data_IF_491616728331
#
_entry.id   IF_491616728331
#
_cell.length_a   1.000
_cell.length_b   1.000
_cell.length_c   1.000
_cell.angle_alpha   90.00
_cell.angle_beta   90.00
_cell.angle_gamma   90.00
#
_symmetry.space_group_name_H-M   'P 1'
#
loop_
_entity.id
_entity.type
_entity.pdbx_description
1 polymer ?
#
# COMPACT_ATOMS: atom_id res chain seq x y z
N UNK A 1 -68.44 -50.72 11.68
CA UNK A 1 -68.55 -49.82 10.72
C UNK A 1 -67.10 -49.40 10.17
N UNK A 2 -67.16 -50.03 8.94
CA UNK A 2 -67.05 -49.41 7.79
C UNK A 2 -66.77 -48.31 7.32
N UNK A 3 -64.65 -47.94 6.99
CA UNK A 3 -64.35 -47.69 5.67
C UNK A 3 -64.60 -46.55 5.35
N UNK A 4 -63.45 -46.09 4.70
CA UNK A 4 -62.91 -46.17 3.54
C UNK A 4 -61.38 -45.84 2.83
N UNK A 5 -60.80 -46.72 2.63
CA UNK A 5 -59.18 -46.53 1.96
C UNK A 5 -59.35 -45.61 0.25
N UNK A 6 -58.30 -44.85 0.09
CA UNK A 6 -57.71 -45.26 -1.24
C UNK A 6 -56.78 -44.14 -1.75
N UNK A 7 -55.05 -44.15 -1.90
CA UNK A 7 -54.31 -44.40 -2.22
C UNK A 7 -54.48 -43.47 -3.61
N UNK A 8 -53.21 -42.26 -4.05
CA UNK A 8 -52.83 -42.56 -5.28
C UNK A 8 -51.56 -42.26 -4.98
N UNK A 9 -50.41 -43.41 -5.13
CA UNK A 9 -49.37 -42.88 -5.99
C UNK A 9 -49.06 -42.26 -7.30
N UNK A 10 -48.25 -41.66 -7.19
CA UNK A 10 -47.03 -41.98 -8.58
C UNK A 10 -45.82 -40.66 -8.70
N UNK A 11 -44.79 -40.17 -8.76
CA UNK A 11 -44.07 -39.41 -9.65
C UNK A 11 -42.73 -38.88 -8.68
N UNK A 12 -41.88 -39.84 -8.78
CA UNK A 12 -40.25 -39.90 -8.41
C UNK A 12 -39.74 -38.95 -10.03
N UNK A 13 -39.73 -37.87 -9.75
CA UNK A 13 -38.35 -36.43 -10.16
C UNK A 13 -37.43 -36.79 -10.17
N UNK A 14 -36.82 -37.64 -10.46
CA UNK A 14 -35.19 -37.31 -10.10
C UNK A 14 -34.71 -35.91 -10.53
N UNK A 15 -34.38 -35.02 -9.75
CA UNK A 15 -33.10 -34.20 -9.94
C UNK A 15 -32.46 -34.56 -9.63
N UNK A 16 -31.04 -34.52 -11.20
CA UNK A 16 -29.45 -34.69 -10.96
C UNK A 16 -29.54 -33.50 -10.07
N UNK A 17 -28.59 -33.86 -8.96
CA UNK A 17 -28.17 -32.66 -8.23
C UNK A 17 -26.21 -32.85 -8.81
N UNK A 18 -26.14 -31.82 -9.50
CA UNK A 18 -24.89 -31.75 -10.64
C UNK A 18 -24.04 -31.09 -9.36
N UNK A 19 -23.31 -31.87 -8.92
CA UNK A 19 -22.33 -31.65 -7.91
C UNK A 19 -21.17 -31.00 -8.77
N UNK A 20 -20.91 -29.38 -8.36
CA UNK A 20 -20.51 -28.32 -9.28
C UNK A 20 -19.08 -28.63 -8.32
N UNK A 21 -17.95 -29.19 -9.14
CA UNK A 21 -16.71 -28.75 -7.80
C UNK A 21 -16.12 -27.64 -7.94
N UNK A 22 -16.60 -26.31 -7.45
CA UNK A 22 -16.27 -25.40 -6.73
C UNK A 22 -14.54 -25.18 -7.02
N UNK A 23 -14.03 -24.74 -7.79
CA UNK A 23 -12.35 -24.38 -7.62
C UNK A 23 -12.75 -23.35 -6.29
N UNK A 24 -12.31 -24.05 -5.22
CA UNK A 24 -11.39 -23.05 -3.99
C UNK A 24 -10.22 -22.57 -4.40
N UNK A 25 -10.89 -21.49 -4.74
CA UNK A 25 -9.12 -20.63 -4.85
C UNK A 25 -8.70 -20.47 -3.53
N UNK A 26 -7.65 -21.59 -3.88
CA UNK A 26 -6.13 -21.43 -2.31
C UNK A 26 -5.93 -19.90 -2.53
N UNK A 27 -6.86 -18.88 -1.48
CA UNK A 27 -6.50 -17.39 -0.97
C UNK A 27 -4.92 -17.68 -0.37
N UNK A 28 -3.94 -16.80 -0.50
CA UNK A 28 -3.04 -17.81 -0.19
C UNK A 28 -3.38 -16.81 1.31
N UNK A 29 -2.58 -17.73 2.35
CA UNK A 29 -3.20 -17.29 4.06
C UNK A 29 -2.74 -15.74 4.12
N UNK A 30 -3.70 -14.88 4.54
CA UNK A 30 -3.55 -13.37 5.18
C UNK A 30 -2.59 -13.49 6.04
N UNK A 31 -1.24 -13.36 6.10
CA UNK A 31 -0.64 -13.47 7.60
C UNK A 31 -1.27 -12.67 8.79
N UNK A 32 -0.91 -13.27 10.13
CA UNK A 32 -1.67 -12.54 11.00
C UNK A 32 -0.92 -10.70 10.74
N UNK A 33 -2.25 -10.17 11.65
CA UNK A 33 -1.54 -8.51 11.44
C UNK A 33 -0.48 -8.57 12.20
N UNK A 34 1.04 -7.87 12.27
CA UNK A 34 1.51 -7.78 12.98
C UNK A 34 1.40 -6.60 14.40
N UNK A 35 1.54 -7.35 15.68
CA UNK A 35 1.08 -7.35 16.77
C UNK A 35 2.51 -6.03 17.64
N UNK A 36 2.77 -5.27 16.88
CA UNK A 36 3.68 -4.40 17.54
C UNK A 36 3.70 -3.05 16.13
N UNK A 37 3.22 -2.68 15.95
CA UNK A 37 2.81 -1.98 14.90
C UNK A 37 3.09 -0.70 15.12
N UNK A 38 4.14 0.03 15.08
CA UNK A 38 4.75 2.07 14.72
C UNK A 38 3.60 2.28 13.95
N UNK A 39 2.60 3.78 14.37
CA UNK A 39 2.22 4.14 13.66
C UNK A 39 2.13 5.55 13.55
N UNK A 40 3.00 6.33 12.79
CA UNK A 40 3.48 8.06 12.99
C UNK A 40 1.93 8.93 11.75
N UNK A 41 1.71 9.66 12.12
CA UNK A 41 1.38 11.12 11.36
C UNK A 41 1.70 11.77 10.27
N UNK A 42 1.92 11.97 9.00
CA UNK A 42 2.62 12.19 8.20
C UNK A 42 2.15 13.82 7.51
N UNK A 43 0.93 13.54 7.50
CA UNK A 43 -0.04 14.47 7.22
C UNK A 43 -1.32 14.57 7.60
N UNK A 44 -1.88 16.23 7.93
CA UNK A 44 -1.02 16.96 8.21
C UNK A 44 0.24 16.58 9.09
N UNK A 45 1.37 17.74 8.66
CA UNK A 45 2.45 17.75 9.27
C UNK A 45 1.79 18.36 10.80
N UNK A 46 2.03 17.61 11.96
CA UNK A 46 2.04 18.66 12.98
C UNK A 46 2.88 18.75 14.32
N UNK A 47 3.79 19.87 14.51
CA UNK A 47 4.80 20.27 15.49
C UNK A 47 4.50 21.14 16.91
N UNK A 48 5.30 21.40 17.27
CA UNK A 48 5.13 22.77 18.38
C UNK A 48 4.32 24.17 18.25
N UNK A 49 4.58 24.55 16.65
CA UNK A 49 3.75 25.52 15.89
C UNK A 49 2.42 25.41 15.87
N UNK A 50 1.78 24.20 15.88
CA UNK A 50 0.21 24.02 15.01
C UNK A 50 -0.58 23.07 15.73
N UNK A 51 0.30 22.10 17.27
CA UNK A 51 -0.37 21.28 18.11
C UNK A 51 -0.84 22.21 18.72
N UNK A 52 -2.36 22.35 19.03
CA UNK A 52 -2.66 23.00 20.78
C UNK A 52 -2.58 21.91 21.85
N UNK A 53 -1.94 22.73 22.75
CA UNK A 53 -1.62 22.13 24.16
C UNK A 53 -0.81 20.63 24.21
N UNK A 54 0.37 20.35 23.14
CA UNK A 54 0.84 19.56 23.16
C UNK A 54 1.07 19.11 24.57
N UNK A 55 1.61 19.59 25.40
CA UNK A 55 2.11 19.09 26.53
C UNK A 55 1.10 18.38 27.49
N UNK A 56 -0.20 18.95 27.35
CA UNK A 56 -1.34 18.53 28.25
C UNK A 56 -1.55 17.34 27.46
N UNK A 57 -1.72 17.08 26.14
CA UNK A 57 -2.10 15.69 25.32
C UNK A 57 -1.51 14.95 25.34
N UNK A 58 0.30 15.09 25.32
CA UNK A 58 0.97 14.07 26.33
C UNK A 58 0.90 13.24 27.32
N UNK A 59 0.39 14.35 28.36
CA UNK A 59 0.09 14.06 29.51
C UNK A 59 -0.87 13.20 30.03
N UNK A 60 -1.72 13.26 28.73
CA UNK A 60 -3.20 12.62 29.33
C UNK A 60 -2.66 11.33 28.02
N UNK A 61 -2.29 10.97 27.01
CA UNK A 61 -1.73 10.05 26.39
C UNK A 61 -0.93 9.07 27.45
N UNK A 62 0.09 9.70 28.27
CA UNK A 62 1.17 8.73 29.16
C UNK A 62 -0.10 8.34 30.24
N UNK A 63 -1.16 8.93 30.41
CA UNK A 63 -2.28 8.65 31.71
C UNK A 63 -2.87 7.57 31.49
N UNK A 64 -3.30 7.45 29.95
CA UNK A 64 -3.86 6.26 29.15
C UNK A 64 -3.50 4.69 29.19
N UNK A 65 -1.95 5.18 28.92
CA UNK A 65 -0.84 4.43 28.62
C UNK A 65 -0.48 3.57 30.01
N UNK A 66 -0.58 4.42 31.16
CA UNK A 66 -0.16 3.98 32.33
C UNK A 66 -1.46 3.09 33.00
N UNK A 67 -2.97 3.35 32.14
CA UNK A 67 -3.77 2.71 32.53
C UNK A 67 -3.97 1.52 32.18
N UNK A 68 -3.50 0.96 31.09
CA UNK A 68 -3.10 -0.02 30.13
C UNK A 68 -3.99 -0.02 28.84
N UNK A 69 -4.59 1.12 28.81
CA UNK A 69 -5.48 0.67 27.43
C UNK A 69 -5.47 1.30 26.08
N UNK A 70 -3.74 1.47 26.17
CA UNK A 70 -3.01 1.87 24.77
C UNK A 70 -1.50 1.17 24.89
N UNK A 71 -0.74 0.89 24.04
CA UNK A 71 0.49 1.12 23.72
C UNK A 71 1.34 1.76 24.50
N UNK A 72 2.31 1.76 24.34
CA UNK A 72 3.44 2.69 24.88
C UNK A 72 3.90 3.63 23.47
N UNK A 73 4.25 4.43 23.83
CA UNK A 73 4.95 5.71 22.80
C UNK A 73 3.67 6.31 22.12
N UNK A 74 2.25 6.03 22.71
CA UNK A 74 1.00 6.38 22.19
C UNK A 74 1.16 8.31 21.88
N UNK A 75 1.12 8.73 20.46
CA UNK A 75 0.81 10.06 20.94
C UNK A 75 -0.28 10.62 20.97
N UNK A 76 -0.82 11.89 21.51
CA UNK A 76 -1.87 12.49 21.20
C UNK A 76 -1.69 14.38 21.10
N UNK A 77 -2.05 14.51 19.74
CA UNK A 77 -2.35 15.52 18.81
C UNK A 77 -3.73 16.10 18.60
N UNK A 78 -3.78 17.48 19.25
CA UNK A 78 -5.03 18.26 19.16
C UNK A 78 -4.45 19.16 17.72
N UNK A 79 -5.14 19.47 16.99
CA UNK A 79 -5.07 20.80 15.43
C UNK A 79 -6.53 21.31 15.72
N UNK A 80 -6.19 22.23 14.79
CA UNK A 80 -7.78 23.79 14.18
C UNK A 80 -7.43 23.57 12.79
N UNK A 81 -8.60 23.19 11.80
CA UNK A 81 -9.26 23.07 10.83
C UNK A 81 -10.33 23.96 10.07
N UNK A 82 -10.31 25.06 9.41
CA UNK A 82 -12.09 25.12 8.87
C UNK A 82 -12.52 24.30 8.72
N UNK A 83 -14.11 24.49 9.41
CA UNK A 83 -15.20 24.02 9.00
C UNK A 83 -15.32 23.87 7.17
N UNK A 84 -16.03 22.46 7.09
CA UNK A 84 -16.36 22.42 5.34
C UNK A 84 -15.01 22.02 4.95
N UNK A 85 -13.95 21.84 5.66
CA UNK A 85 -12.65 21.44 5.31
C UNK A 85 -13.00 19.84 5.12
N UNK A 86 -11.80 19.15 3.71
CA UNK A 86 -10.92 18.45 3.45
C UNK A 86 -9.96 18.48 4.55
N UNK A 87 -9.38 16.50 4.97
CA UNK A 87 -8.22 16.76 5.35
C UNK A 87 -7.61 15.54 4.86
N UNK A 88 -6.27 14.91 4.36
CA UNK A 88 -5.82 14.13 4.29
C UNK A 88 -5.10 13.64 5.36
N UNK A 89 -5.76 12.53 5.78
CA UNK A 89 -4.80 11.99 7.21
C UNK A 89 -3.82 10.77 6.40
N UNK A 90 -2.69 11.07 6.10
CA UNK A 90 -1.09 10.46 5.98
C UNK A 90 -0.30 9.45 7.42
N UNK A 91 -0.69 8.14 7.40
CA UNK A 91 -0.18 7.73 8.18
C UNK A 91 1.15 6.66 7.46
N UNK A 92 2.60 6.87 8.07
CA UNK A 92 3.42 6.04 8.46
C UNK A 92 3.34 4.49 9.49
N UNK A 93 3.21 3.28 8.89
CA UNK A 93 3.33 2.27 9.34
C UNK A 93 4.26 0.97 9.23
N UNK A 94 5.02 0.88 10.49
CA UNK A 94 6.22 0.29 10.80
C UNK A 94 6.32 -0.93 11.43
N UNK A 95 7.16 -1.72 11.33
CA UNK A 95 7.57 -2.62 12.79
C UNK A 95 8.18 -2.29 13.45
N UNK A 96 8.66 -2.69 14.63
CA UNK A 96 9.44 -2.29 15.56
C UNK A 96 10.69 -2.32 15.39
N UNK A 97 11.69 -2.69 13.82
CA UNK A 97 12.76 -2.63 13.33
C UNK A 97 12.41 -0.96 12.63
N UNK A 98 11.55 -0.38 12.69
CA UNK A 98 11.21 0.56 11.84
C UNK A 98 11.25 0.60 10.32
N UNK A 99 11.22 -1.10 9.55
CA UNK A 99 10.51 -1.55 8.44
C UNK A 99 9.06 -1.30 8.32
N UNK A 100 9.67 -0.63 7.21
CA UNK A 100 7.30 -0.10 6.10
C UNK A 100 6.76 -1.63 6.37
N UNK A 101 5.80 -1.45 6.43
CA UNK A 101 4.73 -2.54 6.66
C UNK A 101 4.39 -2.27 5.07
N UNK A 102 4.57 -2.96 4.08
CA UNK A 102 3.77 -3.14 2.73
C UNK A 102 2.71 -3.74 2.53
N UNK A 103 1.47 -3.00 2.03
CA UNK A 103 0.57 -3.74 1.88
C UNK A 103 -0.82 -3.95 2.80
N UNK A 104 -0.21 -3.84 3.92
CA UNK A 104 -0.76 -3.99 5.21
C UNK A 104 -2.78 -2.90 5.42
N UNK A 105 -2.92 -4.20 5.85
CA UNK A 105 -4.48 -3.49 6.09
C UNK A 105 -4.61 -2.74 7.69
N UNK A 106 -4.72 -1.24 7.32
CA UNK A 106 -4.90 -0.32 9.05
C UNK A 106 -6.40 0.05 8.39
N UNK A 107 -6.95 0.02 9.58
CA UNK A 107 -8.56 0.42 10.18
C UNK A 107 -8.12 2.03 10.94
N UNK A 108 -8.98 2.87 10.28
CA UNK A 108 -9.17 4.29 10.87
C UNK A 108 -10.36 4.14 11.63
N UNK A 109 -10.28 4.27 12.90
CA UNK A 109 -11.41 4.76 13.60
C UNK A 109 -11.55 6.01 13.65
N UNK A 110 -12.90 6.54 13.33
CA UNK A 110 -13.32 8.08 12.82
C UNK A 110 -14.59 8.31 13.82
N UNK A 111 -14.23 9.30 14.92
CA UNK A 111 -15.40 9.77 16.40
C UNK A 111 -15.24 9.05 16.62
N UNK A 112 -14.09 8.00 17.57
CA UNK A 112 -13.43 7.18 18.38
C UNK A 112 -14.37 7.46 19.41
N UNK A 113 -15.05 6.57 20.01
CA UNK A 113 -15.66 6.25 21.11
C UNK A 113 -14.83 6.14 22.66
N UNK A 114 -15.64 7.21 23.63
CA UNK A 114 -15.45 8.29 24.73
C UNK A 114 -14.65 9.64 23.95
N UNK A 115 -14.93 10.38 22.87
CA UNK A 115 -13.87 11.43 22.78
C UNK A 115 -14.35 12.57 22.69
N UNK A 116 -16.19 12.51 23.01
CA UNK A 116 -17.24 13.46 22.93
C UNK A 116 -17.32 13.92 21.70
N UNK A 117 -16.55 13.35 20.51
CA UNK A 117 -16.36 13.99 19.04
C UNK A 117 -18.17 14.70 18.66
N UNK A 118 -18.48 15.36 17.97
CA UNK A 118 -19.46 16.25 17.29
C UNK A 118 -19.63 16.43 16.10
N UNK A 119 -18.08 16.34 15.58
CA UNK A 119 -18.11 16.10 14.03
C UNK A 119 -18.78 15.65 13.19
N UNK A 120 -19.30 15.54 11.71
CA UNK A 120 -20.18 14.99 10.72
C UNK A 120 -19.53 15.17 10.08
N UNK A 121 -18.45 13.55 9.34
CA UNK A 121 -17.25 13.45 8.81
C UNK A 121 -18.12 12.57 7.57
N UNK A 122 -17.19 12.34 6.52
CA UNK A 122 -17.12 11.54 5.61
C UNK A 122 -15.79 11.25 5.43
N UNK A 123 -15.64 10.02 5.50
CA UNK A 123 -14.49 9.09 4.80
C UNK A 123 -14.89 7.66 4.19
N UNK A 124 -14.10 8.18 2.65
CA UNK A 124 -15.18 7.10 1.79
C UNK A 124 -16.81 7.05 1.55
N UNK A 125 -17.47 5.73 2.12
CA UNK A 125 -18.80 5.68 1.99
C UNK A 125 -19.43 5.79 3.47
N UNK A 126 -18.48 6.29 4.97
CA UNK A 126 -18.69 6.20 6.09
C UNK A 126 -19.32 7.97 5.93
N UNK A 127 -20.30 7.67 6.69
CA UNK A 127 -20.54 9.60 7.62
C UNK A 127 -21.32 9.31 8.96
N UNK A 128 -20.16 9.94 9.72
CA UNK A 128 -20.82 9.80 11.30
C UNK A 128 -21.80 10.84 11.69
N UNK A 129 -22.24 10.28 12.69
CA UNK A 129 -23.47 11.15 13.03
C UNK A 129 -23.59 12.31 14.24
N UNK A 130 -22.71 12.11 14.21
CA UNK A 130 -21.90 13.95 15.29
C UNK A 130 -22.17 13.20 16.77
N UNK A 131 -22.80 12.12 16.89
CA UNK A 131 -23.35 11.86 18.44
C UNK A 131 -22.12 10.59 18.90
N UNK A 132 -21.23 10.85 19.85
CA UNK A 132 -21.02 10.42 20.73
C UNK A 132 -21.37 9.32 21.42
N UNK A 133 -21.45 7.69 21.44
CA UNK A 133 -22.27 7.22 22.17
C UNK A 133 -21.28 5.83 22.58
N UNK A 134 -20.21 6.27 23.73
CA UNK A 134 -19.42 5.36 24.14
C UNK A 134 -20.10 3.89 24.74
N UNK A 135 -19.53 2.34 24.63
CA UNK A 135 -18.04 3.15 24.03
C UNK A 135 -17.60 2.52 22.86
N UNK A 136 -19.09 2.47 21.39
CA UNK A 136 -18.76 2.23 20.42
C UNK A 136 -18.07 3.74 19.66
N UNK A 137 -17.16 3.52 18.40
CA UNK A 137 -16.89 4.48 17.42
C UNK A 137 -17.91 4.90 16.61
N UNK A 138 -18.32 5.96 16.11
CA UNK A 138 -19.30 6.32 15.29
C UNK A 138 -19.08 5.95 13.54
N UNK A 139 -17.71 5.50 13.40
CA UNK A 139 -17.70 4.81 11.98
C UNK A 139 -16.08 4.41 11.82
N UNK A 140 -15.60 3.48 10.80
CA UNK A 140 -14.19 3.20 10.36
C UNK A 140 -14.20 2.71 9.06
N UNK A 141 -13.32 2.63 8.86
CA UNK A 141 -12.53 2.05 7.45
C UNK A 141 -11.24 1.47 7.16
N UNK A 142 -11.20 1.03 6.45
CA UNK A 142 -9.88 0.19 6.03
C UNK A 142 -9.18 0.66 5.11
N UNK A 143 -8.07 0.98 4.76
CA UNK A 143 -7.02 0.99 3.51
C UNK A 143 -5.76 0.35 3.86
N UNK A 144 -5.18 0.14 2.65
CA UNK A 144 -4.09 -0.36 2.39
C UNK A 144 -2.70 0.22 2.45
N UNK A 145 -1.35 0.38 3.02
CA UNK A 145 -0.21 0.90 3.23
C UNK A 145 0.39 0.63 1.82
N UNK A 146 0.57 1.90 1.12
CA UNK A 146 2.17 1.87 0.05
C UNK A 146 3.47 1.30 -0.37
N UNK A 147 3.84 1.10 -0.89
CA UNK A 147 5.38 0.71 -1.17
C UNK A 147 5.96 1.17 -0.07
N UNK A 148 5.90 2.27 0.43
CA UNK A 148 6.57 3.06 1.41
C UNK A 148 6.16 2.64 2.86
N UNK A 149 4.89 1.68 3.09
CA UNK A 149 4.07 1.52 4.30
C UNK A 149 3.41 2.94 4.46
N UNK A 150 3.32 3.84 3.53
CA UNK A 150 2.28 4.92 3.97
C UNK A 150 0.68 4.75 3.77
N UNK A 151 -0.35 5.02 4.66
CA UNK A 151 -1.56 5.16 4.36
C UNK A 151 -2.44 6.20 4.83
N UNK A 152 -3.18 6.45 3.49
CA UNK A 152 -3.72 7.74 3.61
C UNK A 152 -5.88 7.44 3.60
N UNK A 153 -6.04 8.57 4.28
CA UNK A 153 -7.13 8.76 4.42
C UNK A 153 -8.33 10.13 4.26
N UNK A 154 -9.14 10.35 3.12
CA UNK A 154 -9.14 11.35 2.79
C UNK A 154 -10.74 11.88 3.94
N UNK A 155 -10.82 12.62 4.99
CA UNK A 155 -11.62 13.52 6.01
C UNK A 155 -12.34 14.67 5.45
N UNK A 156 -13.25 14.44 4.99
CA UNK A 156 -14.15 15.36 4.44
C UNK A 156 -14.95 16.10 5.95
N UNK A 157 -15.33 17.37 6.44
CA UNK A 157 -16.15 17.73 7.18
C UNK A 157 -17.26 18.30 6.80
N UNK A 158 -18.58 17.56 6.79
CA UNK A 158 -19.98 18.25 6.00
C UNK A 158 -21.01 18.86 7.64
N UNK A 159 -20.27 18.74 8.05
CA UNK A 159 -20.58 20.11 9.30
C UNK A 159 -21.50 21.45 8.17
N UNK A 160 -22.18 21.89 8.73
CA UNK A 160 -23.11 23.38 8.49
C UNK A 160 -22.12 24.32 8.43
N UNK A 161 -21.90 24.92 7.22
CA UNK A 161 -21.36 26.25 7.27
C UNK A 161 -21.39 27.33 8.46
N UNK A 162 -20.20 28.05 8.93
CA UNK A 162 -20.31 29.14 9.85
C UNK A 162 -21.72 30.16 9.95
N UNK A 163 -21.87 30.22 8.53
CA UNK A 163 -23.53 31.06 8.86
C UNK A 163 -24.90 30.40 9.20
N UNK A 164 -24.63 28.99 9.52
CA UNK A 164 -25.35 27.83 9.70
C UNK A 164 -25.48 27.28 10.74
N UNK A 165 -24.67 27.21 11.88
CA UNK A 165 -24.31 26.91 13.07
C UNK A 165 -24.94 27.96 14.16
N UNK A 166 -25.22 27.71 15.09
CA UNK A 166 -26.31 28.30 16.13
C UNK A 166 -24.75 28.71 17.14
N UNK A 167 -23.86 28.07 17.41
CA UNK A 167 -22.78 28.40 18.33
C UNK A 167 -21.75 27.54 17.74
N UNK A 168 -20.80 28.78 17.22
CA UNK A 168 -19.65 27.90 16.39
C UNK A 168 -18.41 27.98 17.24
N UNK A 169 -17.54 27.07 17.01
CA UNK A 169 -16.14 27.72 17.59
C UNK A 169 -15.60 28.60 16.72
N UNK A 170 -14.85 29.77 17.13
CA UNK A 170 -14.29 30.71 16.79
C UNK A 170 -12.99 30.40 16.16
N UNK A 171 -12.59 30.60 15.43
CA UNK A 171 -10.71 30.74 15.29
C UNK A 171 -10.21 31.04 16.24
N UNK A 172 -9.04 30.12 16.82
CA UNK A 172 -8.16 30.23 17.57
C UNK A 172 -7.26 31.43 17.64
N UNK A 173 -7.43 32.40 18.53
CA UNK A 173 -5.93 33.21 18.67
C UNK A 173 -4.75 33.19 18.42
N UNK A 174 -4.93 31.81 18.38
CA UNK A 174 -2.97 30.72 18.48
C UNK A 174 -3.64 29.51 18.35
N UNK A 175 -2.31 28.54 17.11
CA UNK A 175 -2.84 26.98 16.71
C UNK A 175 -2.04 26.68 18.01
N UNK A 176 -1.22 27.01 19.02
CA UNK A 176 -1.00 26.00 20.10
C UNK A 176 -2.05 26.26 21.54
N UNK A 177 -3.17 27.28 21.26
CA UNK A 177 -4.06 27.20 22.66
C UNK A 177 -4.72 26.00 22.71
N UNK A 178 -5.53 26.32 23.71
CA UNK A 178 -6.78 25.30 24.39
C UNK A 178 -7.90 25.65 23.33
N UNK A 179 -8.61 24.75 22.73
CA UNK A 179 -9.54 25.06 22.41
C UNK A 179 -10.73 25.70 22.88
N UNK A 180 -11.26 26.52 22.49
CA UNK A 180 -12.16 27.77 22.58
C UNK A 180 -13.82 27.09 22.66
N UNK A 181 -13.81 26.40 23.81
CA UNK A 181 -15.53 25.87 24.06
C UNK A 181 -16.23 26.68 24.78
N UNK A 182 -17.76 26.61 24.60
CA UNK A 182 -18.21 27.55 25.61
C UNK A 182 -18.78 26.86 26.62
N UNK A 183 -19.36 27.39 27.84
CA UNK A 183 -19.22 26.66 28.89
C UNK A 183 -20.56 25.82 28.62
N UNK A 184 -22.06 25.94 27.99
CA UNK A 184 -22.29 25.09 27.56
C UNK A 184 -22.21 23.58 26.41
N UNK A 185 -21.13 23.79 26.15
CA UNK A 185 -20.07 22.86 25.00
C UNK A 185 -20.94 22.62 23.78
N UNK A 186 -21.50 23.58 23.62
CA UNK A 186 -22.55 23.61 22.11
C UNK A 186 -21.60 23.79 20.77
N UNK A 187 -20.63 24.93 21.39
CA UNK A 187 -19.58 24.87 19.86
C UNK A 187 -18.84 23.47 20.06
N UNK A 188 -18.64 23.21 20.96
CA UNK A 188 -17.30 22.05 20.45
C UNK A 188 -17.46 21.20 19.24
N UNK A 189 -16.97 21.63 18.55
CA UNK A 189 -16.63 21.05 17.27
C UNK A 189 -15.73 20.17 16.52
N UNK A 190 -15.44 19.02 16.77
CA UNK A 190 -14.10 18.58 16.77
C UNK A 190 -14.15 16.73 16.89
N UNK A 191 -13.21 16.49 15.68
CA UNK A 191 -13.29 14.80 15.62
C UNK A 191 -11.77 14.50 15.91
N UNK A 192 -12.14 13.05 17.21
CA UNK A 192 -11.04 12.27 17.64
C UNK A 192 -10.44 11.15 16.28
N UNK A 193 -9.68 10.39 15.73
CA UNK A 193 -9.13 9.86 15.12
C UNK A 193 -8.10 8.69 15.55
N UNK A 194 -8.38 7.47 15.35
CA UNK A 194 -7.02 6.56 15.65
C UNK A 194 -6.87 6.04 14.48
N UNK A 195 -5.70 5.40 14.26
CA UNK A 195 -5.49 4.35 13.14
C UNK A 195 -4.71 2.98 13.89
N UNK A 196 -5.47 1.61 13.46
CA UNK A 196 -5.25 0.88 13.93
C UNK A 196 -5.05 -0.30 13.16
N UNK A 197 -4.00 -1.16 13.61
CA UNK A 197 -3.24 -2.53 12.78
C UNK A 197 -3.78 -3.87 13.70
N UNK A 198 -3.34 -4.08 14.51
CA UNK A 198 -4.01 -5.41 15.53
C UNK A 198 -4.31 -4.38 17.00
N UNK A 199 -4.93 -3.36 17.54
CA UNK A 199 -5.42 -2.93 18.19
C UNK A 199 -5.43 -1.61 18.97
N UNK A 200 -5.77 -1.20 19.65
CA UNK A 200 -5.47 -0.31 20.70
C UNK A 200 -3.98 -0.26 21.56
N UNK A 201 -4.19 -1.42 22.19
CA UNK A 201 -3.03 -1.93 23.02
C UNK A 201 -1.63 -2.43 22.69
N UNK A 202 -1.77 -3.35 20.99
CA UNK A 202 -1.30 -4.13 20.79
C UNK A 202 -0.08 -2.52 19.30
N UNK A 203 -0.79 -1.62 19.77
CA UNK A 203 -0.21 -0.96 18.24
C UNK A 203 0.08 0.62 19.26
N UNK A 204 1.20 1.06 18.64
CA UNK A 204 2.13 2.22 19.18
C UNK A 204 1.66 3.28 18.18
N UNK A 205 0.63 3.68 18.54
CA UNK A 205 -0.51 4.41 17.93
C UNK A 205 -0.69 5.84 17.98
N UNK A 206 -0.89 7.08 16.83
CA UNK A 206 -1.26 8.54 17.19
C UNK A 206 -2.76 8.98 17.39
N UNK A 207 -3.44 9.35 18.43
CA UNK A 207 -4.74 9.71 17.85
C UNK A 207 -4.48 11.61 17.30
N UNK A 208 -5.29 11.78 16.47
CA UNK A 208 -5.27 12.74 15.79
C UNK A 208 -6.35 13.41 16.01
N UNK A 209 -6.50 14.43 16.69
CA UNK A 209 -7.57 15.20 16.75
C UNK A 209 -7.98 16.79 16.07
N UNK A 210 -8.97 16.90 15.98
CA UNK A 210 -9.45 18.47 14.69
C UNK A 210 -10.61 19.51 15.58
N UNK A 211 -10.33 20.22 15.44
CA UNK A 211 -11.12 21.04 16.16
C UNK A 211 -11.48 22.04 14.62
N UNK A 212 -12.90 22.14 14.54
CA UNK A 212 -13.54 22.48 12.98
C UNK A 212 -14.32 24.02 13.85
N UNK A 213 -13.08 25.12 13.00
CA UNK A 213 -13.82 26.49 13.53
C UNK A 213 -14.04 27.36 12.43
N UNK A 214 -14.66 28.38 12.73
CA UNK A 214 -15.28 29.41 11.78
C UNK A 214 -13.86 30.74 11.50
N UNK A 215 -13.26 30.13 10.29
CA UNK A 215 -12.41 31.45 9.94
C UNK A 215 -12.81 32.86 9.93
N UNK A 216 -12.34 34.02 10.45
CA UNK A 216 -12.13 34.74 10.96
C UNK A 216 -11.86 35.77 9.09
N UNK A 217 -12.33 36.74 8.77
CA UNK A 217 -12.21 36.80 7.55
C UNK A 217 -10.88 37.83 7.13
N UNK A 218 -9.85 37.32 6.33
CA UNK A 218 -9.05 38.24 5.59
C UNK A 218 -9.20 37.23 4.01
N UNK A 219 -9.02 38.40 3.51
CA UNK A 219 -9.02 37.97 1.32
C UNK A 219 -7.61 37.86 1.31
N UNK A 220 -7.53 36.43 0.93
CA UNK A 220 -5.92 36.04 0.22
C UNK A 220 -5.19 36.54 -0.84
N UNK A 221 -4.24 37.11 -0.64
CA UNK A 221 -3.39 37.58 -1.79
C UNK A 221 -3.57 36.53 -2.83
N UNK A 222 -3.41 37.46 -4.56
CA UNK A 222 -3.09 36.86 -5.74
C UNK A 222 -1.96 35.65 -5.41
N UNK A 223 -2.48 34.75 -5.46
CA UNK A 223 -0.51 33.77 -5.70
C UNK A 223 -0.01 34.11 -6.61
N UNK A 224 0.94 34.37 -6.52
CA UNK A 224 2.42 34.71 -7.60
C UNK A 224 3.44 33.47 -8.24
N UNK A 225 4.12 32.95 -6.83
CA UNK A 225 4.95 32.04 -6.67
C UNK A 225 5.10 30.86 -5.52
N UNK A 226 4.00 30.16 -5.63
CA UNK A 226 3.59 29.30 -4.98
C UNK A 226 4.84 27.90 -4.78
N UNK A 227 4.65 27.83 -3.50
CA UNK A 227 6.14 26.43 -3.22
C UNK A 227 5.31 25.51 -3.56
N UNK A 228 5.34 23.96 -4.08
CA UNK A 228 5.29 22.79 -3.84
C UNK A 228 6.18 21.98 -3.42
N UNK A 229 6.46 21.34 -2.23
CA UNK A 229 7.05 20.24 -1.39
C UNK A 229 6.42 19.01 -1.23
N UNK A 230 7.47 17.88 -1.94
CA UNK A 230 6.92 16.30 -1.17
C UNK A 230 7.36 16.62 0.23
N UNK A 231 6.49 16.14 0.56
CA UNK A 231 6.16 15.17 2.20
C UNK A 231 5.62 13.83 2.26
N UNK A 232 5.27 13.35 1.60
CA UNK A 232 5.23 11.49 1.83
C UNK A 232 5.19 11.39 0.07
N UNK A 233 6.21 10.08 0.22
CA UNK A 233 7.04 8.99 1.17
C UNK A 233 8.03 10.07 1.27
N UNK A 234 8.49 10.10 2.65
CA UNK A 234 9.76 10.84 3.14
C UNK A 234 10.93 10.14 2.71
N UNK A 235 11.32 10.77 2.05
CA UNK A 235 12.46 10.61 1.10
C UNK A 235 13.91 11.25 1.92
N UNK A 236 14.90 10.16 2.25
CA UNK A 236 15.89 10.38 3.08
C UNK A 236 17.37 10.37 1.98
N UNK A 237 18.50 10.32 2.43
CA UNK A 237 19.33 9.64 1.48
C UNK A 237 20.08 8.25 1.86
N UNK A 238 18.78 7.56 3.01
CA UNK A 238 19.12 6.03 3.53
C UNK A 238 17.89 5.39 2.56
N UNK A 239 17.16 5.96 1.98
CA UNK A 239 16.10 5.57 1.07
C UNK A 239 15.65 5.82 -0.56
N UNK A 240 16.54 6.77 -0.72
CA UNK A 240 16.17 7.61 -2.33
C UNK A 240 18.23 8.19 -1.99
N UNK A 241 18.06 8.69 -3.70
CA UNK A 241 19.51 9.40 -4.06
C UNK A 241 19.28 10.72 -4.71
N UNK A 242 19.85 11.59 -5.12
CA UNK A 242 19.65 12.64 -5.81
C UNK A 242 20.72 12.58 -6.68
N UNK A 243 19.90 12.97 -8.43
CA UNK A 243 20.74 12.89 -9.27
C UNK A 243 21.40 14.04 -9.31
N UNK A 244 22.60 14.25 -10.64
CA UNK A 244 22.99 15.39 -10.90
C UNK A 244 21.86 16.58 -11.17
N UNK A 245 20.98 16.44 -11.92
CA UNK A 245 20.20 17.63 -11.68
C UNK A 245 19.36 18.02 -10.96
N UNK A 246 19.45 17.48 -9.41
CA UNK A 246 18.75 17.78 -8.10
C UNK A 246 17.56 17.06 -8.03
N UNK A 247 17.21 16.28 -9.12
CA UNK A 247 15.92 15.05 -8.64
C UNK A 247 16.35 13.91 -8.04
N UNK A 248 15.20 13.95 -6.63
CA UNK A 248 15.30 12.78 -6.04
C UNK A 248 14.69 11.79 -6.65
N UNK A 249 15.29 10.57 -6.33
CA UNK A 249 14.80 9.33 -7.36
C UNK A 249 15.03 8.04 -6.01
N UNK A 250 14.11 7.63 -5.95
CA UNK A 250 13.75 6.15 -5.08
C UNK A 250 13.43 5.00 -5.65
N UNK A 251 13.50 3.78 -5.25
CA UNK A 251 12.92 2.22 -5.66
C UNK A 251 11.64 2.09 -5.19
N UNK A 252 11.41 1.09 -5.91
CA UNK A 252 9.92 0.90 -5.69
C UNK A 252 10.05 -0.59 -6.13
N UNK A 253 8.90 -1.51 -5.86
CA UNK A 253 8.72 -2.57 -6.62
C UNK A 253 7.50 -2.33 -7.59
N UNK A 254 7.57 -2.76 -8.92
CA UNK A 254 6.69 -3.36 -9.71
C UNK A 254 5.66 -3.45 -9.20
N UNK A 255 4.08 -3.30 -9.75
CA UNK A 255 2.81 -3.91 -9.24
C UNK A 255 2.54 -2.97 -7.94
N UNK A 256 3.64 -2.17 -7.42
CA UNK A 256 3.08 -1.42 -5.64
C UNK A 256 2.24 -0.01 -6.07
N UNK A 257 1.48 0.68 -5.20
CA UNK A 257 1.30 1.59 -5.08
C UNK A 257 2.35 2.91 -4.87
N UNK A 258 1.74 3.92 -4.74
CA UNK A 258 3.01 5.09 -4.18
C UNK A 258 1.93 6.43 -3.73
N UNK A 259 1.65 6.72 -3.15
CA UNK A 259 0.99 7.78 -2.49
C UNK A 259 1.91 8.83 -2.32
N UNK A 260 1.73 9.78 -3.06
CA UNK A 260 3.02 11.07 -2.88
C UNK A 260 1.47 12.65 -2.56
N UNK A 261 2.06 12.65 -1.55
CA UNK A 261 1.82 14.17 -1.19
C UNK A 261 2.44 14.82 -0.93
N UNK A 262 2.13 15.86 -1.55
CA UNK A 262 2.44 17.62 -1.69
C UNK A 262 2.13 18.42 -0.77
N UNK A 263 2.58 19.56 0.06
CA UNK A 263 2.49 20.57 0.72
C UNK A 263 2.57 21.96 0.21
N UNK A 264 1.49 21.93 -0.02
CA UNK A 264 1.23 23.80 -1.00
C UNK A 264 1.40 24.81 0.03
N UNK A 265 2.38 25.96 -0.73
CA UNK A 265 1.86 27.19 0.24
C UNK A 265 2.18 28.60 -0.43
N UNK A 266 1.54 29.49 -0.10
CA UNK A 266 1.72 30.76 -0.73
C UNK A 266 2.98 30.98 -0.58
N UNK A 267 3.33 32.57 -0.59
CA UNK A 267 4.61 33.54 -0.99
C UNK A 267 4.87 34.09 0.31
N UNK A 268 4.16 33.76 1.50
CA UNK A 268 4.61 34.08 2.84
C UNK A 268 4.60 32.22 3.19
N UNK A 269 4.77 31.49 2.87
CA UNK A 269 4.38 30.24 3.22
C UNK A 269 3.65 29.71 4.21
N UNK A 270 1.99 30.22 3.91
CA UNK A 270 0.45 30.28 5.04
C UNK A 270 0.30 29.04 3.86
N UNK A 271 -0.51 28.08 3.97
CA UNK A 271 -0.82 26.70 3.61
C UNK A 271 -2.03 27.12 2.10
N UNK A 272 -1.94 26.79 1.68
CA UNK A 272 -2.75 27.70 0.00
C UNK A 272 -3.84 26.18 0.05
N UNK A 273 -5.04 26.53 0.88
CA UNK A 273 -6.24 25.35 0.92
C UNK A 273 -7.15 25.60 -0.50
N UNK A 274 -7.89 24.51 -0.61
CA UNK A 274 -8.74 24.34 -2.16
C UNK A 274 -7.82 24.72 -3.07
N UNK A 275 -6.80 24.96 -3.72
CA UNK A 275 -5.85 24.93 -4.90
C UNK A 275 -6.08 23.70 -5.89
N UNK A 276 -6.08 23.68 -6.87
CA UNK A 276 -6.57 22.57 -7.80
C UNK A 276 -4.63 22.86 -8.49
N UNK A 277 -4.25 21.97 -8.34
CA UNK A 277 -3.05 21.20 -8.48
C UNK A 277 -2.90 20.08 -9.82
N UNK A 278 -1.76 19.86 -10.49
CA UNK A 278 -1.74 19.18 -11.39
C UNK A 278 -0.56 18.05 -11.08
N UNK A 279 -0.30 17.07 -11.31
CA UNK A 279 0.61 16.01 -11.53
C UNK A 279 0.95 15.66 -12.41
N UNK A 280 2.00 16.24 -13.58
CA UNK A 280 2.68 15.35 -14.64
C UNK A 280 3.21 14.31 -14.41
N UNK A 281 2.85 13.37 -15.01
CA UNK A 281 3.26 11.59 -14.76
C UNK A 281 3.72 11.36 -16.09
N UNK A 282 5.10 10.95 -15.69
CA UNK A 282 5.59 10.09 -16.79
C UNK A 282 6.00 11.47 -17.68
N UNK A 283 6.68 12.65 -16.90
CA UNK A 283 6.50 14.09 -17.60
C UNK A 283 7.58 14.26 -18.92
N UNK A 284 7.26 14.92 -19.80
CA UNK A 284 7.73 15.44 -20.90
C UNK A 284 9.35 15.61 -20.55
N UNK A 285 10.62 15.32 -22.05
CA UNK A 285 11.45 15.12 -21.76
C UNK A 285 12.15 14.35 -20.45
N UNK A 286 11.43 13.64 -19.94
CA UNK A 286 12.16 12.74 -18.72
C UNK A 286 12.70 11.20 -19.10
N UNK A 287 12.02 10.63 -20.33
CA UNK A 287 12.46 9.24 -20.75
C UNK A 287 11.69 8.28 -20.37
N UNK A 288 10.42 8.61 -19.67
CA UNK A 288 10.27 7.87 -18.84
C UNK A 288 8.86 6.56 -18.87
N UNK A 289 9.08 5.78 -18.80
CA UNK A 289 8.71 4.23 -19.22
C UNK A 289 7.66 3.82 -18.97
N UNK A 290 7.81 3.80 -17.28
CA UNK A 290 6.80 2.75 -16.00
C UNK A 290 5.36 3.20 -16.50
N UNK A 291 4.78 2.58 -16.29
CA UNK A 291 2.95 2.69 -16.74
C UNK A 291 2.26 2.44 -15.39
N UNK A 292 1.61 4.10 -15.34
CA UNK A 292 1.22 4.85 -14.20
C UNK A 292 -0.33 4.90 -14.13
N UNK A 293 -0.87 4.44 -13.12
CA UNK A 293 -2.60 4.56 -13.04
C UNK A 293 -2.72 5.14 -11.85
N UNK A 294 -3.91 6.09 -11.86
CA UNK A 294 -4.61 6.23 -10.40
C UNK A 294 -5.98 5.66 -10.42
N UNK A 295 -6.32 4.43 -11.20
CA UNK A 295 -7.37 3.68 -11.64
C UNK A 295 -8.21 4.55 -12.61
N UNK A 296 -8.53 5.69 -12.69
CA UNK A 296 -9.12 6.14 -13.83
C UNK A 296 -8.23 6.76 -15.10
N UNK A 297 -7.15 7.32 -14.91
CA UNK A 297 -6.16 7.71 -15.81
C UNK A 297 -5.15 6.99 -15.77
N UNK A 298 -4.30 6.92 -16.62
CA UNK A 298 -3.32 5.95 -16.96
C UNK A 298 -2.13 6.80 -18.40
N UNK A 299 -0.95 6.61 -18.11
CA UNK A 299 -0.19 6.93 -18.82
C UNK A 299 -0.13 6.44 -20.34
N UNK A 300 0.39 7.11 -21.36
CA UNK A 300 -0.13 6.96 -22.67
C UNK A 300 1.14 7.19 -23.11
N UNK A 301 1.71 5.32 -23.38
CA UNK A 301 3.29 5.39 -23.93
C UNK A 301 3.52 5.69 -25.65
N UNK A 302 2.05 6.25 -26.01
CA UNK A 302 1.80 6.70 -27.79
C UNK A 302 2.45 8.28 -27.51
N UNK A 303 2.09 9.18 -26.47
CA UNK A 303 2.41 10.29 -26.51
C UNK A 303 3.94 10.17 -26.77
N UNK A 304 4.32 11.64 -27.73
CA UNK A 304 5.61 11.79 -27.95
C UNK A 304 6.49 12.74 -26.55
N UNK A 305 6.66 12.60 -25.88
CA UNK A 305 7.86 12.89 -24.68
C UNK A 305 8.60 13.87 -25.48
N UNK A 306 9.44 13.71 -25.93
CA UNK A 306 10.56 14.23 -27.22
C UNK A 306 9.91 15.80 -27.63
N UNK A 307 8.45 15.82 -27.63
CA UNK A 307 7.80 17.19 -28.20
C UNK A 307 6.94 17.66 -27.00
N UNK A 308 7.75 17.61 -26.01
CA UNK A 308 6.86 18.54 -24.33
C UNK A 308 5.21 17.90 -23.69
N UNK A 309 4.61 16.25 -24.75
CA UNK A 309 3.79 15.99 -23.82
C UNK A 309 4.00 15.35 -22.92
N UNK A 310 3.43 14.89 -21.89
CA UNK A 310 3.09 14.54 -20.80
C UNK A 310 2.44 12.88 -21.08
N UNK A 311 2.51 11.84 -20.51
CA UNK A 311 1.89 10.91 -20.84
C UNK A 311 1.00 10.77 -19.88
N UNK A 312 0.23 11.20 -18.74
CA UNK A 312 -0.85 11.53 -17.85
C UNK A 312 -0.30 13.07 -17.17
N UNK A 313 -1.89 13.28 -17.04
CA UNK A 313 -2.22 14.80 -16.16
C UNK A 313 -3.01 14.42 -15.48
N UNK A 314 -2.59 14.22 -13.80
CA UNK A 314 -3.63 13.71 -12.90
C UNK A 314 -4.11 15.41 -12.07
N UNK A 315 -5.12 15.50 -11.72
CA UNK A 315 -5.61 16.64 -10.83
C UNK A 315 -5.85 16.15 -9.81
N UNK A 316 -5.94 17.14 -8.54
CA UNK A 316 -6.18 16.95 -7.11
C UNK A 316 -6.32 18.35 -6.93
N UNK A 317 -7.14 18.41 -5.65
CA UNK A 317 -7.11 19.67 -4.92
C UNK A 317 -6.56 19.79 -3.58
N UNK A 318 -5.95 20.71 -3.12
CA UNK A 318 -5.34 20.18 -1.43
C UNK A 318 -6.42 20.98 -0.54
N UNK A 319 -5.99 20.15 0.67
CA UNK A 319 -6.68 19.98 1.52
C UNK A 319 -7.15 21.36 2.70
N UNK A 320 -7.45 21.71 3.72
CA UNK A 320 -7.58 22.59 4.60
C UNK A 320 -5.87 23.50 5.18
N UNK A 321 -5.18 22.37 5.22
CA UNK A 321 -3.82 22.77 5.66
C UNK A 321 -2.88 22.50 4.37
N UNK A 322 -3.03 22.71 3.35
CA UNK A 322 -2.38 23.09 1.80
C UNK A 322 -2.06 21.87 1.65
N UNK A 323 -2.22 20.50 1.89
CA UNK A 323 -1.84 19.34 1.25
C UNK A 323 -2.56 18.46 0.51
N UNK A 324 -1.76 18.21 -1.14
CA UNK A 324 -2.77 17.40 -1.97
C UNK A 324 -2.02 16.04 -1.94
N UNK A 325 -3.12 14.87 -2.38
CA UNK A 325 -2.56 13.65 -2.41
C UNK A 325 -2.90 13.10 -3.74
N UNK A 326 -2.41 12.70 -4.54
CA UNK A 326 -1.65 11.69 -5.71
C UNK A 326 -1.73 10.24 -5.50
N UNK A 327 -2.74 9.08 -5.70
CA UNK A 327 -2.38 8.07 -5.63
C UNK A 327 -1.96 7.33 -6.82
N UNK A 328 -0.78 6.63 -7.13
CA UNK A 328 -0.43 6.07 -8.13
C UNK A 328 0.30 4.59 -8.45
N UNK A 329 -0.24 4.04 -8.46
CA UNK A 329 -0.08 2.56 -9.21
C UNK A 329 0.95 2.24 -10.08
N UNK A 330 2.00 1.57 -10.06
CA UNK A 330 2.41 0.54 -11.12
C UNK A 330 1.76 -0.54 -11.41
N UNK A 331 1.72 -0.43 -13.01
CA UNK A 331 0.98 -1.78 -13.32
C UNK A 331 2.07 -2.60 -14.02
N UNK A 332 3.18 -2.23 -14.31
CA UNK A 332 4.33 -3.33 -15.23
C UNK A 332 4.51 -4.22 -14.33
N UNK A 333 4.80 -5.49 -15.21
CA UNK A 333 4.66 -6.79 -14.90
C UNK A 333 6.42 -7.17 -14.50
N UNK A 334 7.34 -6.43 -15.27
CA UNK A 334 8.86 -6.76 -15.15
C UNK A 334 9.20 -4.80 -14.76
N UNK A 335 10.14 -5.36 -13.92
CA UNK A 335 10.93 -4.22 -13.75
C UNK A 335 12.53 -3.94 -14.07
N UNK A 336 12.93 -3.06 -13.71
CA UNK A 336 14.28 -3.24 -13.69
C UNK A 336 15.29 -4.13 -13.06
N UNK A 337 17.01 -4.45 -13.09
CA UNK A 337 17.11 -5.05 -11.81
C UNK A 337 16.94 -4.53 -10.67
N UNK A 338 17.02 -5.01 -9.18
CA UNK A 338 17.06 -4.52 -8.26
C UNK A 338 18.26 -3.78 -7.37
N UNK A 339 18.42 -2.77 -7.14
CA UNK A 339 19.60 -2.36 -6.89
C UNK A 339 19.57 -2.99 -5.56
N UNK A 340 21.13 -3.06 -5.31
CA UNK A 340 21.39 -3.82 -4.33
C UNK A 340 21.82 -2.60 -2.95
N UNK A 341 22.18 -1.57 -2.89
CA UNK A 341 21.76 -0.58 -1.92
C UNK A 341 21.02 0.48 -2.65
N UNK A 342 20.86 1.71 -1.95
CA UNK A 342 19.85 3.15 -2.12
C UNK A 342 21.15 3.86 -2.78
N UNK A 343 22.56 3.51 -2.74
CA UNK A 343 23.14 4.17 -2.90
C UNK A 343 23.88 3.61 -5.00
N UNK A 344 23.63 2.68 -5.01
CA UNK A 344 23.53 2.37 -6.78
C UNK A 344 23.05 3.56 -7.37
N UNK A 345 23.89 3.73 -8.52
CA UNK A 345 23.37 4.66 -9.96
C UNK A 345 22.00 3.90 -10.22
N UNK A 346 21.48 4.77 -10.78
CA UNK A 346 19.93 4.12 -11.31
C UNK A 346 20.37 4.20 -12.85
N UNK A 347 19.87 3.23 -13.15
CA UNK A 347 19.42 3.41 -14.68
C UNK A 347 18.82 4.41 -15.08
N UNK A 348 19.04 5.57 -15.78
CA UNK A 348 18.47 6.26 -16.38
C UNK A 348 17.90 6.22 -17.44
N UNK A 349 18.27 4.85 -18.50
CA UNK A 349 17.86 4.99 -19.50
C UNK A 349 17.13 4.24 -19.91
N UNK A 350 16.36 4.09 -20.45
CA UNK A 350 14.79 2.41 -20.65
C UNK A 350 15.84 2.09 -21.55
N UNK A 351 16.51 1.87 -22.39
CA UNK A 351 17.01 1.21 -23.42
C UNK A 351 18.05 0.44 -22.91
N UNK A 352 18.66 0.59 -21.90
CA UNK A 352 19.38 -0.11 -20.80
C UNK A 352 18.53 -1.16 -20.25
N UNK A 353 16.74 -0.94 -19.68
CA UNK A 353 16.26 -1.68 -19.13
C UNK A 353 15.58 -1.23 -17.87
N UNK A 354 15.87 -0.04 -17.78
CA UNK A 354 15.06 0.68 -16.51
C UNK A 354 13.72 0.90 -16.82
N UNK A 355 13.01 1.23 -15.85
CA UNK A 355 11.45 1.10 -15.89
C UNK A 355 11.58 2.16 -14.57
N UNK A 356 11.06 3.40 -15.05
CA UNK A 356 10.80 4.93 -14.26
C UNK A 356 9.51 5.74 -14.79
N UNK A 357 9.45 6.41 -13.36
CA UNK A 357 7.87 7.74 -13.86
C UNK A 357 8.74 8.67 -13.26
N UNK A 358 9.01 9.28 -13.84
CA UNK A 358 9.38 11.40 -13.12
C UNK A 358 8.19 11.71 -13.10
N UNK A 359 7.26 12.47 -11.99
CA UNK A 359 6.86 13.18 -11.49
C UNK A 359 7.28 14.52 -11.74
N UNK A 360 6.28 15.16 -11.55
CA UNK A 360 6.11 17.40 -11.40
C UNK A 360 4.80 17.88 -10.87
N UNK A 361 4.67 18.14 -9.94
CA UNK A 361 3.94 19.09 -9.20
C UNK A 361 3.21 20.65 -9.91
N UNK A 362 2.30 21.11 -9.86
CA UNK A 362 2.03 22.40 -11.05
C UNK A 362 1.13 23.15 -10.38
N UNK A 363 1.21 24.19 -10.26
CA UNK A 363 -0.06 25.05 -10.15
C UNK A 363 -0.32 26.11 -11.29
N UNK A 364 -1.87 25.52 -11.89
CA UNK A 364 -2.09 26.95 -13.28
C UNK A 364 -2.22 28.48 -12.91
N UNK A 365 -1.05 29.11 -13.70
CA UNK A 365 -1.42 30.00 -13.75
C UNK A 365 -0.43 30.67 -12.88
N UNK A 366 0.21 30.27 -12.15
CA UNK A 366 1.64 30.29 -11.40
C UNK A 366 2.81 31.25 -12.46
N UNK A 367 3.10 32.48 -12.01
CA UNK A 367 4.38 32.76 -13.38
C UNK A 367 5.52 32.06 -12.99
N UNK A 368 5.95 31.50 -11.69
CA UNK A 368 7.19 30.36 -11.76
C UNK A 368 6.86 29.89 -9.81
N UNK A 369 6.76 28.69 -10.43
CA UNK A 369 6.30 27.57 -9.29
C UNK A 369 7.84 27.01 -8.39
N UNK A 370 7.85 26.60 -7.38
CA UNK A 370 9.26 25.98 -6.99
C UNK A 370 8.67 24.74 -6.25
N UNK A 371 8.94 24.19 -7.26
CA UNK A 371 8.16 22.37 -6.93
C UNK A 371 9.50 21.50 -7.18
N UNK A 372 9.02 20.37 -5.83
CA UNK A 372 9.90 19.20 -6.05
C UNK A 372 9.47 18.29 -7.29
N UNK A 373 11.01 17.81 -7.82
CA UNK A 373 10.69 16.88 -8.85
C UNK A 373 10.83 15.57 -8.47
N UNK A 374 10.26 14.55 -8.34
CA UNK A 374 10.29 13.13 -7.77
C UNK A 374 10.67 12.07 -8.80
N UNK A 375 11.29 11.01 -8.99
CA UNK A 375 11.64 9.95 -10.10
C UNK A 375 11.36 9.04 -9.22
N UNK A 376 10.29 7.65 -9.61
CA UNK A 376 10.21 6.63 -9.20
C UNK A 376 10.81 5.08 -10.13
N UNK A 377 12.20 4.85 -9.70
CA UNK A 377 12.33 2.91 -9.87
C UNK A 377 11.35 2.26 -9.64
N UNK A 378 11.17 1.50 -10.98
CA UNK A 378 10.34 0.20 -10.70
C UNK A 378 10.78 -1.20 -10.94
N UNK A 379 12.06 -1.50 -9.76
CA UNK A 379 12.26 -3.22 -9.94
C UNK A 379 11.42 -3.91 -9.74
N UNK A 380 11.91 -4.99 -10.54
CA UNK A 380 11.14 -6.57 -10.32
C UNK A 380 11.66 -7.79 -9.69
N UNK A 381 10.83 -8.45 -9.11
CA UNK A 381 11.62 -9.79 -8.35
C UNK A 381 12.41 -9.80 -9.87
N UNK A 382 13.88 -9.87 -9.82
CA UNK A 382 14.40 -10.79 -10.91
C UNK A 382 13.79 -11.41 -11.90
N UNK A 383 13.68 -11.50 -12.82
CA UNK A 383 12.92 -12.16 -14.38
C UNK A 383 13.18 -13.86 -13.48
N UNK A 384 12.30 -14.56 -12.87
CA UNK A 384 12.91 -15.59 -12.28
C UNK A 384 13.65 -16.72 -12.78
N UNK A 385 15.18 -16.37 -12.91
CA UNK A 385 16.25 -16.59 -13.95
C UNK A 385 15.65 -17.88 -14.28
N UNK A 386 15.07 -17.81 -15.73
CA UNK A 386 14.23 -18.62 -16.68
C UNK A 386 14.53 -19.83 -15.77
N UNK A 387 13.38 -20.71 -15.26
CA UNK A 387 13.78 -21.41 -14.12
C UNK A 387 14.88 -22.56 -14.61
N UNK A 388 15.89 -22.88 -14.41
CA UNK A 388 17.25 -23.44 -14.75
C UNK A 388 16.56 -24.59 -15.79
N UNK A 389 16.89 -24.68 -16.89
CA UNK A 389 16.28 -26.00 -17.94
C UNK A 389 16.90 -27.00 -17.17
N UNK A 390 15.24 -27.74 -16.90
CA UNK A 390 15.54 -29.17 -16.24
C UNK A 390 16.50 -29.91 -17.45
N UNK A 391 17.52 -30.57 -16.33
CA UNK A 391 18.03 -31.47 -17.27
C UNK A 391 18.01 -32.51 -16.41
N UNK A 392 18.51 -33.69 -17.54
CA UNK A 392 18.53 -35.31 -16.92
C UNK A 392 19.80 -35.60 -17.03
N UNK A 393 20.58 -36.59 -16.14
CA UNK A 393 21.61 -37.23 -16.78
C UNK A 393 21.19 -38.08 -16.18
N UNK A 394 22.15 -39.23 -17.28
CA UNK A 394 21.98 -41.18 -16.81
C UNK A 394 23.62 -41.03 -16.95
N UNK A 395 23.79 -42.17 -15.94
CA UNK A 395 25.31 -43.08 -15.61
C UNK A 395 24.60 -44.58 -14.89
N UNK A 396 26.02 -45.31 -15.39
CA UNK A 396 25.78 -46.85 -14.72
C UNK A 396 26.64 -47.56 -14.61
N UNK A 397 27.18 -47.98 -13.42
CA UNK A 397 27.96 -48.72 -13.20
C UNK A 397 27.93 -49.99 -12.69
N UNK A 398 28.48 -51.02 -12.52
CA UNK A 398 28.67 -52.53 -12.25
C UNK A 398 29.18 -51.73 -10.62
N UNK A 399 28.60 -52.58 -9.53
CA UNK A 399 28.78 -52.42 -8.13
C UNK A 399 28.37 -53.43 -7.61
N UNK A 400 29.42 -54.63 -6.76
CA UNK A 400 28.90 -55.52 -5.89
C UNK A 400 27.98 -56.53 -6.73
N UNK A 401 28.61 -56.92 -7.36
CA UNK A 401 28.08 -57.55 -8.61
C UNK A 401 26.35 -57.48 -9.54
N UNK A 402 26.09 -56.05 -9.00
CA UNK A 402 24.78 -55.44 -9.49
C UNK A 402 25.26 -53.76 -10.38
N UNK A 403 24.41 -54.20 -11.42
CA UNK A 403 24.32 -52.77 -12.08
C UNK A 403 23.23 -51.66 -11.03
N UNK A 404 24.12 -50.60 -11.30
CA UNK A 404 23.84 -49.15 -10.38
C UNK A 404 23.61 -47.91 -11.42
N UNK A 405 21.88 -47.62 -11.89
CA UNK A 405 22.01 -46.38 -12.58
C UNK A 405 21.45 -45.18 -11.86
N UNK A 406 22.55 -44.41 -11.73
CA UNK A 406 22.45 -42.89 -11.35
C UNK A 406 21.76 -41.96 -11.86
N UNK A 407 20.23 -41.51 -11.85
CA UNK A 407 19.34 -40.39 -12.54
C UNK A 407 20.21 -39.34 -11.64
N UNK A 408 20.65 -38.12 -12.22
CA UNK A 408 20.88 -36.92 -12.06
C UNK A 408 19.35 -35.82 -12.54
N UNK A 409 18.31 -35.61 -11.30
CA UNK A 409 17.50 -34.27 -12.00
C UNK A 409 17.89 -32.93 -11.28
N UNK A 410 18.33 -32.01 -12.35
CA UNK A 410 18.76 -30.47 -12.09
C UNK A 410 17.79 -29.80 -12.23
N UNK A 411 17.68 -28.48 -11.87
CA UNK A 411 16.96 -27.29 -12.35
C UNK A 411 14.95 -28.01 -11.53
N UNK A 412 14.98 -28.84 -10.86
CA UNK A 412 13.21 -29.07 -10.60
C UNK A 412 13.00 -29.08 -8.92
N UNK A 413 14.25 -28.59 -8.26
CA UNK A 413 13.86 -28.16 -6.76
C UNK A 413 11.95 -27.92 -6.26
N UNK A 414 11.87 -28.94 -5.33
CA UNK A 414 10.49 -28.70 -4.74
C UNK A 414 9.28 -29.48 -5.80
N UNK A 415 9.79 -30.30 -6.75
CA UNK A 415 8.97 -30.68 -7.96
C UNK A 415 8.62 -32.14 -8.00
N UNK A 416 7.91 -32.77 -8.00
CA UNK A 416 7.81 -34.13 -7.76
C UNK A 416 7.78 -34.78 -9.61
N UNK A 417 8.99 -35.80 -9.65
CA UNK A 417 9.30 -36.48 -10.89
C UNK A 417 9.05 -38.20 -11.35
N UNK A 418 8.09 -38.24 -12.29
CA UNK A 418 7.65 -39.33 -12.69
C UNK A 418 8.31 -40.29 -13.51
N UNK A 419 9.60 -40.80 -13.00
CA UNK A 419 10.63 -42.08 -13.19
C UNK A 419 9.79 -43.38 -13.70
N UNK A 420 10.47 -43.10 -15.57
CA UNK A 420 10.40 -45.01 -16.39
C UNK A 420 11.71 -45.09 -16.65
N UNK A 421 11.87 -46.22 -16.29
CA UNK A 421 13.20 -46.62 -16.58
C UNK A 421 12.60 -48.32 -16.70
N UNK A 422 13.56 -48.48 -18.63
CA UNK A 422 13.17 -49.87 -19.58
C UNK A 422 13.50 -51.50 -18.06
N UNK A 423 12.61 -51.52 -17.95
CA UNK A 423 12.38 -53.19 -17.59
C UNK A 423 12.60 -52.86 -15.51
N UNK A 424 12.30 -51.22 -15.16
CA UNK A 424 11.50 -51.06 -13.96
C UNK A 424 10.01 -50.95 -14.07
N UNK A 425 9.18 -50.97 -12.81
CA UNK A 425 7.96 -50.27 -12.09
C UNK A 425 8.52 -48.94 -12.32
N UNK A 426 7.33 -48.08 -12.77
CA UNK A 426 7.46 -46.54 -12.87
C UNK A 426 7.46 -46.34 -11.57
N UNK A 427 7.61 -44.93 -11.06
CA UNK A 427 7.89 -44.32 -9.48
C UNK A 427 8.25 -43.09 -9.53
N UNK A 428 7.64 -42.19 -8.38
CA UNK A 428 7.09 -40.89 -8.23
C UNK A 428 9.08 -40.88 -7.32
N UNK A 429 9.77 -39.65 -7.37
CA UNK A 429 10.48 -39.12 -7.00
C UNK A 429 10.19 -37.91 -6.47
N UNK A 430 10.44 -37.22 -5.56
CA UNK A 430 10.44 -35.46 -5.21
C UNK A 430 11.70 -34.76 -4.95
N UNK A 431 12.08 -33.92 -5.85
CA UNK A 431 13.22 -33.71 -5.78
C UNK A 431 13.49 -32.38 -4.51
N UNK A 432 14.22 -32.68 -3.73
CA UNK A 432 14.39 -31.18 -2.52
C UNK A 432 15.38 -30.80 -2.73
N UNK A 433 16.66 -30.90 -3.90
CA UNK A 433 17.48 -29.97 -3.92
C UNK A 433 18.04 -29.52 -5.15
N UNK A 434 18.95 -28.73 -5.53
CA UNK A 434 18.52 -28.28 -6.88
C UNK A 434 19.57 -29.27 -7.88
N UNK A 435 20.24 -30.05 -7.67
CA UNK A 435 20.70 -31.15 -8.46
C UNK A 435 20.86 -32.34 -7.50
N UNK A 436 19.72 -32.84 -8.02
CA UNK A 436 19.17 -34.41 -6.92
C UNK A 436 19.76 -35.64 -7.64
N UNK A 437 20.35 -36.82 -7.34
CA UNK A 437 21.05 -38.29 -7.67
C UNK A 437 19.68 -38.90 -6.85
N UNK A 438 19.21 -39.57 -8.00
CA UNK A 438 18.71 -41.32 -7.94
C UNK A 438 19.47 -41.72 -8.45
N UNK A 439 19.41 -43.14 -7.29
CA UNK A 439 20.10 -44.74 -7.75
C UNK A 439 19.03 -46.03 -7.94
N UNK A 440 19.24 -46.94 -8.89
CA UNK A 440 18.89 -47.88 -9.58
C UNK A 440 19.03 -48.78 -9.68
N UNK A 441 18.69 -49.95 -8.90
CA UNK A 441 19.00 -51.27 -9.62
C UNK A 441 18.74 -51.99 -10.78
N UNK A 442 19.44 -52.13 -11.77
CA UNK A 442 19.07 -52.62 -13.15
C UNK A 442 19.77 -53.92 -13.85
N UNK A 443 19.11 -54.54 -14.43
CA UNK A 443 20.08 -55.23 -15.53
C UNK A 443 21.05 -54.74 -16.91
N UNK A 444 21.66 -55.34 -17.02
CA UNK A 444 22.92 -55.39 -18.15
C UNK A 444 21.35 -54.89 -19.75
N UNK A 445 22.52 -54.25 -20.06
CA UNK A 445 21.77 -53.89 -21.76
C UNK A 445 21.25 -52.61 -21.86
N UNK A 446 20.19 -52.35 -22.91
CA UNK A 446 19.93 -50.64 -23.32
C UNK A 446 18.87 -50.54 -22.07
N UNK A 447 19.27 -49.57 -21.68
CA UNK A 447 17.77 -48.68 -21.19
C UNK A 447 17.43 -47.09 -21.66
N UNK A 448 16.24 -46.87 -21.44
CA UNK A 448 15.74 -45.95 -21.69
C UNK A 448 14.95 -45.67 -20.47
N UNK A 449 15.43 -44.42 -19.70
CA UNK A 449 14.56 -43.86 -19.04
C UNK A 449 14.35 -42.42 -19.19
N UNK A 450 12.51 -42.65 -19.09
CA UNK A 450 11.81 -41.43 -19.22
C UNK A 450 11.38 -40.32 -17.88
N UNK A 451 11.77 -39.30 -17.43
CA UNK A 451 11.36 -38.56 -16.44
C UNK A 451 10.60 -37.52 -17.13
N UNK A 452 9.21 -37.20 -15.84
CA UNK A 452 8.05 -36.31 -16.51
C UNK A 452 7.79 -35.53 -14.97
N UNK A 453 8.01 -33.97 -15.35
CA UNK A 453 7.87 -33.31 -14.54
C UNK A 453 7.14 -32.21 -15.08
N UNK A 454 5.96 -31.85 -14.46
CA UNK A 454 4.53 -30.76 -15.09
C UNK A 454 4.34 -30.88 -16.08
N UNK A 455 4.24 -32.32 -16.30
CA UNK A 455 3.74 -32.86 -17.90
C UNK A 455 4.85 -32.51 -19.05
N UNK A 456 5.80 -32.40 -18.71
CA UNK A 456 7.06 -32.38 -19.89
C UNK A 456 8.00 -33.59 -19.52
N UNK A 457 8.00 -34.02 -20.72
CA UNK A 457 9.15 -35.37 -20.43
C UNK A 457 10.27 -35.24 -20.98
N UNK A 458 11.19 -35.97 -20.41
CA UNK A 458 12.86 -35.81 -20.41
C UNK A 458 13.41 -37.51 -20.99
N UNK A 459 13.93 -37.69 -21.77
CA UNK A 459 14.39 -38.99 -22.47
C UNK A 459 16.07 -39.28 -22.39
N UNK A 460 16.58 -40.02 -22.02
CA UNK A 460 17.87 -40.35 -21.70
C UNK A 460 17.91 -41.69 -22.52
N UNK A 461 18.87 -42.05 -23.12
CA UNK A 461 19.16 -44.23 -23.21
C UNK A 461 20.61 -43.96 -22.75
N UNK A 462 20.51 -45.09 -22.31
CA UNK A 462 22.17 -45.31 -21.60
C UNK A 462 21.84 -47.08 -21.64
N UNK A 463 23.66 -47.69 -22.35
CA UNK A 463 23.67 -48.97 -22.29
C UNK A 463 24.55 -49.71 -21.02
N UNK A 464 23.66 -50.02 -20.31
CA UNK A 464 24.74 -50.86 -18.59
C UNK A 464 25.35 -52.00 -19.59
N UNK A 465 26.30 -51.54 -18.98
CA UNK A 465 27.30 -52.62 -19.55
C UNK A 465 28.55 -53.21 -18.48
#
# INVERSE_FOLDING_TARGET
MISSAKKFTSGLGAIAIALGLSFVAVMPAVAAAPTDAHITLISPVLDATNTSEAAANQKMANGWVGNGWFGDGLIYQRSFVPVGSTINLTYHVADKDGKPLVGQDVKLRINKGYSVSTAILQVDNVITSGIDKPPLDQGFVIHKTDAFGNVTFEVRNLDPTAKSLAEPEPQPESWTSEPNISEDGLNDLHSQMLPEVAGEKPDHSVISEFHYYIPSNPVAPVVTHPTIRLVSPVLTDTNSFVNGKAVRQAYVQTGSTVNVVYKVTDDNGAALANQVVKLHVNKAFSSSNAKMTNGKIATDSKKDSSQGNDQALLEGTTDGYGFVVFSLRNTDTKGEAAAATSADKVLSDPTKGAVFSQIHPEITGATTDVADVTEFHFFGAPAAAAGAAVKITTSAKKTGGKYVLTLGIAGASGKSAKVEITGLKVKTEKVTVANQGFTYTVSAGAKVVKVTIDGKAYTSKITVK
#
